data_IF_069170314308
#
_entry.id   IF_069170314308
#
_cell.length_a   1.000
_cell.length_b   1.000
_cell.length_c   1.000
_cell.angle_alpha   90.00
_cell.angle_beta   90.00
_cell.angle_gamma   90.00
#
_symmetry.space_group_name_H-M   'P 1'
#
loop_
_entity.id
_entity.type
_entity.pdbx_description
1 polymer ?
#
# COMPACT_ATOMS: atom_id res chain seq x y z
N UNK A 1 9.88 -7.28 -24.37
CA UNK A 1 10.20 -8.00 -23.77
C UNK A 1 9.21 -8.91 -23.65
N UNK A 2 9.24 -10.07 -23.35
CA UNK A 2 8.19 -11.17 -23.30
C UNK A 2 7.65 -11.37 -21.80
N UNK A 3 6.93 -11.20 -21.41
CA UNK A 3 6.35 -11.22 -19.71
C UNK A 3 6.19 -12.28 -18.87
N UNK A 4 6.72 -13.78 -19.89
CA UNK A 4 6.88 -15.14 -19.60
C UNK A 4 8.23 -15.72 -18.76
N UNK A 5 9.10 -14.67 -18.53
CA UNK A 5 10.04 -15.32 -17.93
C UNK A 5 10.02 -15.07 -16.45
N UNK A 6 9.19 -14.36 -15.77
CA UNK A 6 9.00 -14.09 -13.87
C UNK A 6 8.56 -15.53 -13.48
N UNK A 7 8.02 -16.16 -13.78
CA UNK A 7 6.76 -17.26 -13.24
C UNK A 7 7.35 -18.89 -13.38
N UNK A 8 8.93 -19.12 -13.93
CA UNK A 8 9.58 -20.17 -14.13
C UNK A 8 9.41 -20.83 -12.69
N UNK A 9 9.66 -20.93 -11.80
CA UNK A 9 10.06 -21.32 -10.63
C UNK A 9 8.93 -21.51 -9.28
N UNK A 10 7.73 -20.62 -9.44
CA UNK A 10 6.70 -20.41 -8.50
C UNK A 10 5.86 -21.68 -8.14
N UNK A 11 5.55 -22.85 -7.27
CA UNK A 11 4.32 -23.52 -7.03
C UNK A 11 3.50 -22.79 -6.49
N UNK A 12 2.89 -21.55 -7.53
CA UNK A 12 1.88 -20.94 -6.89
C UNK A 12 0.66 -21.81 -6.73
N UNK A 13 -0.16 -21.64 -6.00
CA UNK A 13 -1.53 -22.18 -5.97
C UNK A 13 -2.26 -21.60 -6.73
N UNK A 14 -3.31 -22.19 -7.46
CA UNK A 14 -4.42 -21.74 -8.41
C UNK A 14 -5.12 -20.90 -7.38
N UNK A 15 -5.33 -19.66 -8.09
CA UNK A 15 -7.01 -19.07 -7.65
C UNK A 15 -7.81 -19.64 -7.29
N UNK A 16 -8.86 -19.93 -6.33
CA UNK A 16 -9.87 -20.76 -6.54
C UNK A 16 -10.92 -20.68 -8.10
N UNK A 17 -10.41 -19.36 -7.88
CA UNK A 17 -12.59 -18.83 -9.08
C UNK A 17 -10.98 -18.38 -10.42
N UNK A 18 -10.07 -18.58 -10.58
CA UNK A 18 -9.28 -18.39 -11.73
C UNK A 18 -10.28 -18.09 -13.12
N UNK A 19 -10.19 -19.83 -13.08
CA UNK A 19 -10.94 -20.14 -14.39
C UNK A 19 -12.10 -19.24 -15.03
N UNK A 20 -13.24 -18.89 -13.56
CA UNK A 20 -14.52 -17.69 -13.72
C UNK A 20 -13.92 -16.53 -14.85
N UNK A 21 -12.91 -15.94 -13.71
CA UNK A 21 -11.85 -14.79 -14.46
C UNK A 21 -11.67 -14.53 -16.03
N UNK A 22 -10.60 -15.68 -16.09
CA UNK A 22 -10.20 -16.10 -17.22
C UNK A 22 -11.27 -16.16 -18.39
N UNK A 23 -12.44 -16.52 -18.22
CA UNK A 23 -13.45 -16.12 -19.32
C UNK A 23 -14.48 -15.62 -19.65
N UNK A 24 -14.00 -14.28 -18.47
CA UNK A 24 -14.75 -13.17 -18.29
C UNK A 24 -13.87 -12.13 -20.03
N UNK A 25 -15.07 -11.36 -20.67
CA UNK A 25 -14.38 -10.25 -21.55
C UNK A 25 -13.71 -8.85 -21.03
N UNK A 26 -12.64 -8.92 -21.65
CA UNK A 26 -11.78 -7.95 -20.85
C UNK A 26 -12.08 -6.20 -21.70
N UNK A 27 -12.19 -5.71 -20.93
CA UNK A 27 -12.48 -4.11 -21.09
C UNK A 27 -11.56 -3.46 -21.58
N UNK A 28 -11.41 -2.89 -23.09
CA UNK A 28 -10.62 -2.23 -23.99
C UNK A 28 -9.87 -0.79 -22.72
N UNK A 29 -8.70 -1.10 -22.40
CA UNK A 29 -7.83 0.37 -21.92
C UNK A 29 -7.84 1.10 -22.46
N UNK A 30 -8.79 2.57 -22.24
CA UNK A 30 -8.63 4.07 -22.90
C UNK A 30 -7.56 4.08 -22.72
N UNK A 31 -7.64 5.41 -23.79
CA UNK A 31 -6.28 5.96 -24.07
C UNK A 31 -6.04 6.64 -23.29
N UNK A 32 -6.47 7.51 -22.12
CA UNK A 32 -5.82 8.22 -21.03
C UNK A 32 -4.80 7.22 -20.27
N UNK A 33 -4.90 6.27 -20.03
CA UNK A 33 -5.12 4.94 -19.39
C UNK A 33 -3.40 4.68 -19.89
N UNK A 34 -3.20 5.30 -20.92
CA UNK A 34 -1.47 4.44 -21.60
C UNK A 34 -0.38 5.45 -20.86
N UNK A 35 0.50 4.67 -20.31
CA UNK A 35 1.57 5.06 -19.55
C UNK A 35 2.66 5.02 -20.40
N UNK A 36 3.53 6.55 -20.63
CA UNK A 36 4.88 6.67 -21.06
C UNK A 36 5.67 6.11 -19.65
N UNK A 37 6.41 4.59 -20.51
CA UNK A 37 7.67 4.28 -19.87
C UNK A 37 8.24 5.43 -18.91
N UNK A 38 8.68 5.67 -18.56
CA UNK A 38 10.23 5.93 -18.05
C UNK A 38 11.37 5.93 -18.66
N UNK A 39 11.87 6.78 -19.15
CA UNK A 39 13.47 6.96 -19.82
C UNK A 39 14.31 6.16 -19.43
N UNK A 40 14.30 6.43 -17.83
CA UNK A 40 15.15 5.85 -16.69
C UNK A 40 15.58 4.77 -16.45
N UNK A 41 15.96 4.15 -17.71
CA UNK A 41 16.48 2.68 -17.71
C UNK A 41 17.48 2.47 -16.69
N UNK A 42 18.35 3.21 -16.56
CA UNK A 42 20.05 3.25 -15.85
C UNK A 42 19.40 2.54 -14.66
N UNK A 43 18.82 4.08 -14.12
CA UNK A 43 18.58 4.21 -12.60
C UNK A 43 17.80 2.96 -12.19
N UNK A 44 16.61 2.95 -12.47
CA UNK A 44 15.96 1.69 -12.59
C UNK A 44 17.08 0.18 -12.26
N UNK A 45 18.03 -0.25 -13.46
CA UNK A 45 18.76 -1.02 -13.36
C UNK A 45 20.32 -0.86 -12.10
N UNK A 46 20.32 -0.43 -11.66
CA UNK A 46 21.14 -0.01 -10.76
C UNK A 46 20.59 -0.45 -9.07
N UNK A 47 19.16 0.32 -8.99
CA UNK A 47 18.16 0.11 -8.06
C UNK A 47 18.02 -1.62 -7.79
N UNK A 48 17.82 -1.87 -8.66
CA UNK A 48 17.62 -3.55 -8.76
C UNK A 48 18.92 -4.37 -8.43
N UNK A 49 19.77 -3.83 -8.49
CA UNK A 49 21.00 -4.57 -8.16
C UNK A 49 21.75 -4.02 -7.44
N UNK A 50 21.43 -3.25 -6.47
CA UNK A 50 21.31 -2.66 -4.73
C UNK A 50 20.18 -3.92 -4.49
N UNK A 51 19.07 -4.01 -4.87
CA UNK A 51 17.88 -4.59 -3.95
C UNK A 51 18.10 -5.85 -4.28
N UNK A 52 18.89 -6.64 -5.10
CA UNK A 52 19.29 -7.54 -5.38
C UNK A 52 20.29 -8.24 -4.00
N UNK A 53 21.38 -7.55 -4.11
CA UNK A 53 22.93 -7.42 -3.07
C UNK A 53 22.26 -7.74 -2.03
N UNK A 54 21.16 -6.84 -1.42
CA UNK A 54 20.96 -6.68 -0.10
C UNK A 54 19.92 -8.29 0.43
N UNK A 55 19.34 -8.78 -0.66
CA UNK A 55 17.99 -9.78 -0.68
C UNK A 55 17.06 -9.20 0.02
N UNK A 56 16.58 -7.69 -0.67
CA UNK A 56 15.79 -7.61 -0.37
C UNK A 56 14.31 -7.06 -1.41
N UNK A 57 13.21 -7.59 -1.24
CA UNK A 57 12.19 -7.27 -1.83
C UNK A 57 11.59 -6.13 -2.06
N UNK A 58 11.27 -5.51 -3.19
CA UNK A 58 10.39 -4.14 -3.40
C UNK A 58 9.02 -4.60 -3.57
N UNK A 59 8.09 -4.04 -3.12
CA UNK A 59 6.92 -4.25 -4.50
C UNK A 59 7.37 -3.74 -5.72
N UNK A 60 7.87 -2.33 -5.90
CA UNK A 60 8.05 -1.97 -7.12
C UNK A 60 8.80 -2.46 -7.96
N UNK A 61 9.35 -4.11 -7.64
CA UNK A 61 9.73 -4.82 -8.52
C UNK A 61 9.38 -5.90 -8.99
N UNK A 62 7.77 -6.35 -8.02
CA UNK A 62 6.91 -7.34 -7.91
C UNK A 62 5.75 -6.97 -9.09
N UNK A 63 5.65 -5.75 -8.75
CA UNK A 63 3.94 -5.04 -9.18
C UNK A 63 4.44 -3.99 -10.92
N UNK A 64 5.92 -4.82 -11.30
CA UNK A 64 6.15 -3.79 -12.01
C UNK A 64 5.77 -2.38 -12.27
N UNK A 65 6.15 -1.80 -11.43
CA UNK A 65 5.36 -0.59 -11.10
C UNK A 65 5.83 0.50 -11.96
N UNK A 66 4.68 1.49 -12.44
CA UNK A 66 5.40 2.24 -13.49
C UNK A 66 6.04 3.52 -12.97
N UNK A 67 5.84 3.49 -11.40
CA UNK A 67 6.40 4.93 -11.23
C UNK A 67 7.64 4.78 -10.52
N UNK A 68 8.62 3.91 -10.46
CA UNK A 68 9.57 3.11 -10.38
C UNK A 68 10.65 4.62 -10.23
N UNK A 69 11.13 5.02 -11.90
CA UNK A 69 12.31 6.04 -11.74
C UNK A 69 11.56 7.53 -10.87
N UNK A 70 10.21 7.76 -11.07
CA UNK A 70 10.31 8.83 -10.55
C UNK A 70 10.14 8.84 -8.54
N UNK A 71 10.01 7.22 -8.00
CA UNK A 71 10.00 7.63 -6.84
C UNK A 71 11.04 7.76 -6.52
N UNK A 72 12.38 6.74 -7.22
CA UNK A 72 13.68 6.34 -6.89
C UNK A 72 14.23 7.92 -6.64
N UNK A 73 14.02 9.10 -8.19
CA UNK A 73 14.26 10.33 -8.13
C UNK A 73 13.95 10.86 -7.11
N UNK A 74 13.18 11.01 -6.56
CA UNK A 74 12.65 12.02 -4.95
C UNK A 74 13.00 11.42 -3.82
N UNK A 75 14.05 10.37 -4.34
CA UNK A 75 14.56 9.39 -2.98
C UNK A 75 13.86 9.07 -2.43
N UNK A 76 12.63 7.97 -2.47
CA UNK A 76 11.49 7.46 -1.80
C UNK A 76 11.57 6.02 -2.78
N UNK A 77 11.03 5.09 -1.43
CA UNK A 77 10.84 3.12 -1.87
C UNK A 77 10.24 3.04 -1.25
N UNK A 78 9.61 2.04 -1.58
CA UNK A 78 8.76 0.74 -0.79
C UNK A 78 9.40 -0.04 -0.65
N UNK A 79 9.69 -0.77 0.23
CA UNK A 79 9.99 -2.39 0.51
C UNK A 79 9.03 -3.32 1.39
N UNK A 80 9.29 -4.51 0.41
CA UNK A 80 8.09 -5.47 0.92
C UNK A 80 9.36 -6.51 2.00
N UNK A 81 8.50 -6.57 2.97
CA UNK A 81 9.54 -7.18 4.07
C UNK A 81 8.71 -8.76 4.47
N UNK A 82 9.44 -9.46 5.00
CA UNK A 82 8.88 -10.98 5.55
C UNK A 82 8.82 -12.05 4.58
N UNK A 83 9.36 -11.67 3.61
CA UNK A 83 9.61 -12.23 2.18
C UNK A 83 8.60 -12.14 1.18
N UNK A 84 8.30 -12.60 0.39
CA UNK A 84 7.69 -13.02 -0.90
C UNK A 84 6.26 -13.61 -1.25
N UNK A 85 6.18 -14.69 0.06
CA UNK A 85 5.13 -15.61 -0.43
C UNK A 85 4.01 -15.44 0.97
N UNK A 86 2.74 -14.82 0.62
CA UNK A 86 1.86 -14.41 1.69
C UNK A 86 1.02 -15.77 2.28
N UNK A 87 0.31 -15.59 3.39
CA UNK A 87 -0.38 -16.73 4.07
C UNK A 87 -1.85 -16.34 3.68
N UNK A 88 -2.22 -15.17 2.97
CA UNK A 88 -3.45 -14.78 2.14
C UNK A 88 -3.29 -14.76 0.65
N UNK A 89 -4.68 -14.64 0.03
CA UNK A 89 -4.69 -14.29 -1.32
C UNK A 89 -5.60 -13.69 -1.72
N UNK A 90 -5.28 -12.41 -1.56
CA UNK A 90 -6.40 -11.38 -1.96
C UNK A 90 -6.19 -11.70 -3.77
N UNK A 91 -7.65 -12.06 -4.20
CA UNK A 91 -7.54 -12.44 -5.96
C UNK A 91 -7.35 -10.97 -6.60
N UNK A 92 -7.05 -9.76 -6.17
CA UNK A 92 -6.40 -8.61 -6.79
C UNK A 92 -5.18 -8.50 -6.57
N UNK A 93 -4.21 -8.96 -6.18
CA UNK A 93 -3.17 -8.66 -5.50
C UNK A 93 -1.85 -10.26 -6.03
N UNK A 94 -0.78 -9.40 -7.12
CA UNK A 94 0.25 -10.34 -7.70
C UNK A 94 1.01 -10.83 -6.96
N UNK A 95 1.00 -11.11 -5.28
CA UNK A 95 2.15 -11.43 -4.67
C UNK A 95 2.05 -13.13 -4.19
N UNK A 96 2.95 -13.83 -4.33
CA UNK A 96 2.62 -15.39 -4.44
C UNK A 96 1.92 -15.71 -3.27
N UNK A 97 1.63 -16.59 -2.75
CA UNK A 97 0.90 -17.22 -1.81
C UNK A 97 1.24 -18.88 -1.28
N UNK A 98 1.43 -18.75 0.14
CA UNK A 98 1.69 -20.39 0.63
C UNK A 98 2.63 -20.32 1.49
N UNK A 99 3.11 -21.48 2.35
CA UNK A 99 4.21 -21.46 3.62
C UNK A 99 4.75 -20.37 3.65
N UNK A 100 4.53 -19.05 3.81
CA UNK A 100 6.38 -18.55 4.17
C UNK A 100 7.52 -18.98 4.55
N UNK A 101 8.71 -18.43 4.60
CA UNK A 101 9.90 -19.20 4.92
C UNK A 101 10.00 -18.34 6.43
N UNK A 102 10.48 -18.85 7.44
CA UNK A 102 11.07 -17.65 8.99
C UNK A 102 11.27 -16.88 8.61
N UNK A 103 11.15 -15.81 9.70
CA UNK A 103 11.35 -14.25 9.55
C UNK A 103 13.29 -14.22 9.42
N UNK A 104 13.68 -13.68 9.11
CA UNK A 104 15.36 -12.97 8.65
C UNK A 104 15.42 -11.83 9.56
N UNK A 105 16.09 -12.46 10.53
CA UNK A 105 16.18 -11.36 12.03
C UNK A 105 17.44 -10.29 11.41
N UNK A 106 17.91 -10.41 10.43
CA UNK A 106 18.76 -9.33 9.99
C UNK A 106 17.95 -8.49 8.80
N UNK A 107 16.87 -9.07 8.52
CA UNK A 107 16.34 -8.40 7.47
C UNK A 107 16.02 -6.38 7.62
N UNK A 108 15.69 -6.32 9.05
CA UNK A 108 15.97 -4.67 9.30
C UNK A 108 16.67 -4.20 9.09
N UNK A 109 18.09 -4.61 9.58
CA UNK A 109 19.02 -4.20 9.18
C UNK A 109 19.78 -3.60 8.20
N UNK A 110 19.30 -5.02 6.84
CA UNK A 110 19.43 -4.60 5.32
C UNK A 110 19.00 -3.36 4.99
N UNK A 111 17.44 -3.69 5.13
CA UNK A 111 17.03 -2.34 5.27
C UNK A 111 17.12 -1.13 5.31
N UNK A 112 17.91 -0.59 6.73
CA UNK A 112 18.35 0.08 6.55
C UNK A 112 19.25 0.47 6.09
N UNK A 113 20.28 -0.25 5.83
CA UNK A 113 22.09 0.23 5.17
C UNK A 113 21.11 0.11 3.14
N UNK A 114 20.62 -0.45 2.99
CA UNK A 114 20.23 -0.12 1.55
C UNK A 114 19.19 1.55 1.40
N UNK A 115 18.67 1.38 2.44
CA UNK A 115 17.77 3.03 2.88
C UNK A 115 18.93 4.73 2.71
N UNK A 116 19.81 3.83 3.45
CA UNK A 116 21.40 4.60 3.46
C UNK A 116 22.25 4.91 2.27
N UNK A 117 22.10 3.96 1.63
CA UNK A 117 23.36 3.87 0.35
C UNK A 117 22.92 4.09 -0.55
N UNK A 118 20.88 4.16 -0.66
CA UNK A 118 20.41 5.43 -1.61
C UNK A 118 20.32 6.51 -1.60
N UNK A 119 20.45 6.93 -0.04
CA UNK A 119 19.74 8.49 0.27
C UNK A 119 18.85 8.06 0.44
N UNK A 120 17.69 7.32 1.04
CA UNK A 120 16.15 7.70 0.82
C UNK A 120 15.76 8.89 1.69
N UNK A 121 15.26 9.84 1.59
CA UNK A 121 14.22 10.41 3.09
C UNK A 121 13.03 9.90 2.86
N UNK A 122 12.21 8.95 2.45
CA UNK A 122 10.42 8.84 2.62
C UNK A 122 10.84 7.15 2.25
N UNK A 123 10.59 6.43 3.19
CA UNK A 123 10.57 4.68 3.15
C UNK A 123 9.00 4.47 3.52
N UNK A 124 8.60 3.78 2.43
CA UNK A 124 7.56 2.98 2.98
C UNK A 124 7.53 1.40 3.21
N UNK A 125 7.25 0.89 4.45
CA UNK A 125 7.53 -0.91 4.80
C UNK A 125 6.01 -0.95 5.03
N UNK A 126 6.45 -2.55 4.08
CA UNK A 126 4.66 -3.04 3.81
C UNK A 126 5.52 -4.43 3.84
N UNK A 127 4.29 -5.51 4.19
CA UNK A 127 4.79 -6.97 3.95
C UNK A 127 3.96 -7.70 3.79
N UNK A 128 4.01 -8.99 3.28
CA UNK A 128 2.98 -9.92 2.92
C UNK A 128 2.55 -10.10 4.76
N UNK A 129 0.99 -10.59 5.09
CA UNK A 129 0.55 -11.58 5.56
C UNK A 129 1.30 -12.49 6.22
N UNK A 130 1.29 -12.31 7.30
CA UNK A 130 2.33 -13.48 8.20
C UNK A 130 1.10 -14.23 9.38
N UNK A 131 0.35 -14.91 8.66
CA UNK A 131 -1.21 -15.24 9.91
C UNK A 131 -0.33 -16.35 10.77
N UNK A 132 0.78 -16.53 10.08
CA UNK A 132 1.71 -17.90 10.94
C UNK A 132 2.59 -17.04 12.32
N UNK A 133 2.17 -15.72 12.30
CA UNK A 133 3.17 -15.56 13.32
C UNK A 133 2.13 -14.89 14.58
N UNK A 134 2.77 -14.81 15.56
CA UNK A 134 1.94 -14.72 16.97
C UNK A 134 1.01 -13.14 16.98
N UNK A 135 2.10 -12.37 16.30
CA UNK A 135 1.65 -10.41 16.40
C UNK A 135 1.31 -10.27 14.80
N UNK A 136 1.22 -11.41 13.91
CA UNK A 136 1.09 -11.09 12.80
C UNK A 136 2.52 -10.31 11.67
N UNK A 137 3.79 -10.47 12.59
CA UNK A 137 4.50 -9.23 12.20
C UNK A 137 4.67 -8.13 12.43
N UNK A 138 4.12 -7.76 13.55
CA UNK A 138 3.93 -6.14 13.63
C UNK A 138 5.38 -5.51 14.62
N UNK A 139 5.50 -6.92 15.59
CA UNK A 139 7.06 -6.74 16.20
C UNK A 139 8.22 -6.62 15.24
N UNK A 140 8.23 -7.00 13.83
CA UNK A 140 9.06 -6.80 13.01
C UNK A 140 8.98 -6.07 11.49
N UNK A 141 7.86 -4.98 11.45
CA UNK A 141 7.93 -3.55 11.32
C UNK A 141 8.26 -3.03 12.69
N UNK A 142 8.34 -2.86 13.71
CA UNK A 142 8.63 -1.65 14.90
C UNK A 142 10.38 -2.19 14.86
N UNK A 143 10.81 -3.49 14.59
CA UNK A 143 12.24 -3.81 14.48
C UNK A 143 13.12 -3.02 13.08
N UNK A 144 11.96 -2.77 11.92
CA UNK A 144 12.45 -1.81 11.00
C UNK A 144 12.32 -0.75 10.88
N UNK A 145 11.03 -0.35 11.59
CA UNK A 145 11.17 1.48 11.87
C UNK A 145 12.33 1.67 12.27
N UNK A 146 12.75 0.96 13.62
CA UNK A 146 13.57 1.47 15.21
C UNK A 146 15.23 1.30 13.82
N UNK A 147 15.22 0.62 13.36
CA UNK A 147 16.50 0.70 12.63
C UNK A 147 16.99 1.88 11.38
N UNK A 148 15.64 1.86 11.04
CA UNK A 148 15.33 3.11 9.55
C UNK A 148 16.02 4.38 10.69
N UNK A 149 15.56 4.63 12.10
CA UNK A 149 15.40 5.97 12.93
C UNK A 149 16.62 6.22 13.33
N UNK A 150 17.49 5.87 13.23
CA UNK A 150 19.03 5.54 13.19
C UNK A 150 19.80 6.47 12.13
N UNK A 151 19.00 6.62 11.33
CA UNK A 151 19.47 7.37 10.73
C UNK A 151 18.31 8.69 10.48
N UNK A 152 19.29 9.69 10.36
CA UNK A 152 18.43 11.34 10.36
C UNK A 152 17.84 11.91 9.21
N UNK A 153 17.20 12.26 9.17
CA UNK A 153 16.23 13.20 8.38
C UNK A 153 15.64 12.06 7.41
N UNK A 154 14.85 10.53 7.76
CA UNK A 154 14.50 9.62 6.90
C UNK A 154 13.06 9.55 7.58
N UNK A 155 12.00 9.73 6.97
CA UNK A 155 10.42 9.73 7.14
C UNK A 155 9.87 8.23 6.98
N UNK A 156 9.87 7.63 7.89
CA UNK A 156 8.82 5.70 7.58
C UNK A 156 7.43 6.30 7.69
N UNK A 157 6.62 5.48 6.56
CA UNK A 157 5.46 5.15 6.18
C UNK A 157 5.52 3.84 6.26
N UNK A 158 4.30 2.84 7.19
CA UNK A 158 4.16 1.62 7.96
C UNK A 158 2.64 1.25 6.77
N UNK A 159 2.77 0.37 5.60
CA UNK A 159 1.45 0.30 5.10
C UNK A 159 1.32 -1.43 5.72
N UNK A 160 0.59 -1.87 6.80
CA UNK A 160 0.07 -3.07 7.53
C UNK A 160 -0.85 -3.86 7.03
N UNK A 161 -0.67 -4.88 7.10
CA UNK A 161 -1.84 -6.09 7.26
C UNK A 161 -2.89 -5.53 8.46
N UNK A 162 -4.25 -6.68 8.33
CA UNK A 162 -5.07 -6.12 9.44
C UNK A 162 -4.78 -6.73 10.61
N UNK A 163 -3.84 -7.36 11.13
CA UNK A 163 -3.65 -8.49 11.93
C UNK A 163 -4.88 -9.12 12.35
N UNK A 164 -5.18 -9.78 11.31
CA UNK A 164 -6.14 -10.84 12.30
C UNK A 164 -6.33 -11.69 13.36
N UNK A 165 -7.04 -11.54 14.35
CA UNK A 165 -7.18 -11.45 15.57
C UNK A 165 -5.99 -11.31 16.44
N UNK A 166 -5.40 -10.72 16.05
CA UNK A 166 -4.29 -10.11 16.77
C UNK A 166 -3.96 -8.52 16.97
N UNK A 167 -5.23 -7.95 17.03
CA UNK A 167 -4.49 -6.04 16.46
C UNK A 167 -4.29 -5.72 17.76
N UNK A 168 -4.84 -5.85 18.97
CA UNK A 168 -4.08 -5.19 20.15
C UNK A 168 -2.82 -5.33 20.57
N UNK A 169 -1.90 -6.69 20.04
CA UNK A 169 -0.72 -6.69 20.35
C UNK A 169 0.24 -6.39 19.07
N UNK A 170 -0.81 -6.39 17.66
CA UNK A 170 0.28 -5.79 16.44
C UNK A 170 0.69 -3.84 16.94
N UNK A 171 -0.54 -3.54 17.52
CA UNK A 171 -0.71 -2.11 17.90
C UNK A 171 0.18 -1.69 19.31
N UNK A 172 0.22 -2.66 19.94
CA UNK A 172 1.82 -2.69 21.48
C UNK A 172 2.83 -2.40 20.80
N UNK A 173 3.11 -3.56 19.84
CA UNK A 173 4.24 -3.72 18.98
C UNK A 173 4.49 -2.88 18.18
N UNK A 174 3.57 -2.25 17.14
CA UNK A 174 4.10 -0.96 16.39
C UNK A 174 4.47 0.70 17.38
N UNK A 175 3.53 0.42 18.58
CA UNK A 175 3.84 1.85 19.64
C UNK A 175 5.56 1.80 19.82
N UNK A 176 5.94 0.83 20.13
CA UNK A 176 7.40 0.52 20.54
C UNK A 176 8.55 1.44 19.83
N UNK A 177 7.97 1.58 18.16
CA UNK A 177 8.67 2.41 17.20
C UNK A 177 7.74 2.88 16.18
N UNK A 178 7.15 4.00 16.57
CA UNK A 178 6.20 4.58 15.97
C UNK A 178 6.53 5.18 13.98
N UNK A 179 5.94 4.74 13.59
CA UNK A 179 6.30 5.26 12.16
C UNK A 179 5.85 7.26 11.73
N UNK A 180 6.04 7.92 10.79
CA UNK A 180 5.57 8.85 10.41
C UNK A 180 4.19 9.32 10.68
N UNK A 181 3.94 8.15 9.52
CA UNK A 181 2.74 7.87 8.64
C UNK A 181 1.79 6.03 9.15
N UNK A 182 1.23 5.76 9.46
CA UNK A 182 0.43 4.50 9.66
C UNK A 182 -0.53 4.44 8.79
N UNK A 183 -0.78 3.79 7.71
CA UNK A 183 -1.53 2.74 6.76
C UNK A 183 -1.77 1.22 6.97
N UNK A 184 -2.91 1.43 6.31
CA UNK A 184 -3.97 0.29 6.15
C UNK A 184 -4.98 0.70 5.18
N UNK A 185 -4.50 -0.04 3.97
CA UNK A 185 -5.99 0.29 3.01
C UNK A 185 -7.21 -0.60 3.30
N UNK A 186 -8.12 -0.18 2.91
CA UNK A 186 -9.16 -0.89 2.67
C UNK A 186 -9.81 -1.36 2.07
N UNK A 187 -8.70 -0.94 0.33
CA UNK A 187 -8.77 -1.46 -0.83
C UNK A 187 -10.31 -1.52 -1.76
N UNK A 188 -11.64 -1.73 -1.28
CA UNK A 188 -12.49 -1.83 -1.70
C UNK A 188 -13.68 -1.79 -0.94
N UNK A 189 -15.14 -1.65 -1.31
CA UNK A 189 -16.47 -1.29 -0.92
C UNK A 189 -16.92 -2.58 -0.06
N UNK A 190 -17.84 -2.17 0.94
CA UNK A 190 -18.42 -3.47 1.75
C UNK A 190 -18.92 -4.91 1.01
N UNK A 191 -19.51 -4.88 0.05
CA UNK A 191 -20.20 -5.39 -1.25
C UNK A 191 -19.26 -6.35 -1.57
N UNK A 192 -18.23 -5.48 -2.01
CA UNK A 192 -16.69 -6.58 -2.98
C UNK A 192 -16.21 -6.87 -1.70
N UNK A 193 -15.79 -6.67 -0.45
CA UNK A 193 -15.09 -6.59 -0.07
C UNK A 193 -14.60 -8.85 0.65
N UNK A 194 -15.62 -9.52 0.50
CA UNK A 194 -15.38 -10.78 0.46
C UNK A 194 -15.07 -11.26 -0.75
N UNK A 195 -15.02 -10.95 -1.82
CA UNK A 195 -14.67 -11.34 -3.26
C UNK A 195 -13.09 -10.88 -3.51
N UNK A 196 -12.82 -9.50 -3.09
CA UNK A 196 -11.78 -8.71 -3.45
C UNK A 196 -10.68 -9.46 -2.02
N UNK A 197 -11.19 -9.43 -0.89
CA UNK A 197 -10.38 -9.45 0.56
C UNK A 197 -10.78 -10.63 1.12
N UNK A 198 -10.56 -12.05 1.18
CA UNK A 198 -11.47 -13.55 1.42
C UNK A 198 -10.93 -13.38 2.49
N UNK A 199 -10.08 -13.13 2.93
CA UNK A 199 -9.03 -13.54 4.41
C UNK A 199 -9.03 -12.52 5.25
N UNK A 200 -9.69 -11.44 4.91
CA UNK A 200 -10.04 -9.99 5.07
C UNK A 200 -11.31 -9.79 6.00
N UNK A 201 -11.72 -8.63 6.84
CA UNK A 201 -13.03 -8.22 7.32
C UNK A 201 -12.97 -6.47 7.47
N UNK A 202 -14.10 -6.29 6.48
CA UNK A 202 -14.55 -4.62 6.16
C UNK A 202 -14.15 -3.80 7.62
N UNK A 203 -14.94 -4.42 8.50
CA UNK A 203 -15.16 -3.22 10.02
C UNK A 203 -13.72 -4.11 10.46
N UNK A 204 -13.11 -4.97 11.12
CA UNK A 204 -12.20 -5.37 11.18
C UNK A 204 -11.21 -4.06 10.43
N UNK A 205 -10.52 -3.92 9.88
CA UNK A 205 -9.66 -3.44 8.88
C UNK A 205 -9.87 -1.59 8.94
N UNK A 206 -11.63 -1.36 9.52
CA UNK A 206 -11.81 -0.04 10.15
C UNK A 206 -11.56 0.59 11.42
N UNK A 207 -11.81 -0.69 12.42
CA UNK A 207 -11.68 -0.70 13.71
C UNK A 207 -9.93 -0.80 13.99
N UNK A 208 -9.36 -1.51 13.19
CA UNK A 208 -7.76 -1.09 13.22
C UNK A 208 -7.05 0.06 13.23
N UNK A 209 -7.69 1.06 11.84
CA UNK A 209 -7.18 2.07 11.69
C UNK A 209 -8.08 3.22 12.81
N UNK A 210 -9.39 3.05 13.36
CA UNK A 210 -9.57 3.73 14.21
C UNK A 210 -9.13 3.66 15.74
N UNK A 211 -8.79 2.31 16.21
CA UNK A 211 -7.86 2.28 17.28
C UNK A 211 -6.55 2.58 17.45
N UNK A 212 -5.54 3.09 15.85
CA UNK A 212 -4.60 3.34 16.31
C UNK A 212 -4.46 4.85 16.57
N UNK A 213 -5.60 5.60 15.43
CA UNK A 213 -6.39 6.79 15.75
C UNK A 213 -6.48 7.26 17.03
N UNK A 214 -6.79 6.45 17.95
CA UNK A 214 -7.33 7.13 18.95
C UNK A 214 -5.92 6.56 20.28
N UNK A 215 -4.94 5.77 19.67
CA UNK A 215 -3.93 5.26 21.23
C UNK A 215 -2.85 5.89 20.07
N UNK A 216 -2.34 6.64 19.07
CA UNK A 216 -1.22 7.95 18.57
C UNK A 216 -2.21 8.92 17.63
N UNK A 217 -2.98 9.75 18.03
CA UNK A 217 -3.58 10.82 17.93
C UNK A 217 -2.34 11.69 16.89
N UNK A 218 -1.57 11.91 17.17
CA UNK A 218 -0.44 12.35 16.85
C UNK A 218 0.33 12.10 15.56
N UNK A 219 0.14 10.94 15.40
CA UNK A 219 0.48 10.44 13.79
C UNK A 219 -0.71 10.06 12.79
N UNK A 220 -0.38 10.89 11.77
CA UNK A 220 -1.50 10.62 10.62
C UNK A 220 -1.86 9.22 10.22
N UNK A 221 -2.90 8.68 10.25
CA UNK A 221 -3.93 7.34 9.95
C UNK A 221 -4.08 7.63 8.28
N UNK A 222 -3.84 6.98 7.55
CA UNK A 222 -4.07 7.10 6.00
C UNK A 222 -4.23 5.12 5.43
N UNK A 223 -5.30 5.45 4.31
CA UNK A 223 -5.99 3.78 3.66
C UNK A 223 -6.15 4.46 1.90
N UNK A 224 -6.23 3.51 1.47
CA UNK A 224 -6.41 3.46 -0.07
C UNK A 224 -7.36 2.68 -0.27
N UNK A 225 -7.97 3.28 -0.99
CA UNK A 225 -8.62 2.21 -2.22
C UNK A 225 -8.51 2.33 -3.94
N UNK A 226 -8.76 1.43 -4.12
CA UNK A 226 -8.96 0.59 -5.89
C UNK A 226 -10.11 0.79 -6.74
N UNK A 227 -10.85 1.67 -7.09
CA UNK A 227 -11.76 2.00 -8.09
C UNK A 227 -11.61 0.70 -9.12
N UNK A 228 -12.56 0.74 -9.68
CA UNK A 228 -12.89 -0.26 -11.53
C UNK A 228 -13.06 -2.18 -10.86
N UNK A 229 -13.19 -2.63 -9.43
CA UNK A 229 -13.51 -3.56 -9.14
C UNK A 229 -15.13 -3.82 -8.85
N UNK A 230 -16.28 -2.78 -9.62
CA UNK A 230 -17.06 -3.75 -9.43
C UNK A 230 -17.73 -2.10 -8.63
N UNK A 231 -17.52 -1.59 -7.78
CA UNK A 231 -18.45 -1.01 -7.15
C UNK A 231 -18.69 0.72 -7.46
N UNK A 232 -19.96 1.52 -7.54
CA UNK A 232 -20.56 2.47 -7.96
C UNK A 232 -19.76 4.10 -6.94
N UNK A 233 -20.02 4.49 -7.78
CA UNK A 233 -19.20 6.16 -6.73
C UNK A 233 -19.79 6.66 -5.65
N UNK A 234 -21.42 6.02 -5.48
CA UNK A 234 -21.82 6.35 -4.31
C UNK A 234 -21.56 5.57 -3.32
N UNK A 235 -20.59 4.06 -3.37
CA UNK A 235 -20.79 3.22 -2.65
C UNK A 235 -18.88 4.01 -2.37
N UNK A 236 -18.40 4.45 -3.08
CA UNK A 236 -17.16 5.03 -2.52
C UNK A 236 -17.25 6.18 -1.70
N UNK A 237 -17.93 7.22 -2.19
CA UNK A 237 -18.74 8.21 -1.38
C UNK A 237 -18.42 7.58 0.52
N UNK A 238 -19.65 6.96 0.37
CA UNK A 238 -20.11 6.15 1.72
C UNK A 238 -18.70 5.80 2.52
N UNK A 239 -17.78 4.78 1.60
CA UNK A 239 -16.41 4.48 2.48
C UNK A 239 -15.68 5.42 2.59
N UNK A 240 -15.77 6.68 2.01
CA UNK A 240 -14.94 7.85 2.10
C UNK A 240 -15.08 8.51 3.97
N UNK A 241 -16.50 8.65 3.76
CA UNK A 241 -17.07 9.05 4.76
C UNK A 241 -16.93 8.40 6.27
N UNK A 242 -16.97 6.70 5.97
CA UNK A 242 -16.43 5.65 7.07
C UNK A 242 -15.16 6.04 7.82
N UNK A 243 -14.53 5.71 6.57
CA UNK A 243 -12.63 6.22 6.67
C UNK A 243 -12.73 7.44 7.55
N UNK A 244 -12.94 8.37 7.25
CA UNK A 244 -12.60 9.64 8.52
C UNK A 244 -13.83 9.45 9.39
N UNK A 245 -14.99 8.79 9.87
CA UNK A 245 -15.39 8.75 11.07
C UNK A 245 -14.86 7.58 12.01
N UNK A 246 -13.50 6.42 11.13
CA UNK A 246 -12.93 6.07 11.93
C UNK A 246 -11.14 6.63 11.59
N UNK A 247 -11.10 8.03 11.53
CA UNK A 247 -9.95 8.93 11.81
C UNK A 247 -8.64 8.60 11.11
N UNK A 248 -9.21 8.48 10.22
CA UNK A 248 -8.42 8.23 8.34
C UNK A 248 -8.21 9.60 8.21
N UNK A 249 -6.93 10.23 7.98
CA UNK A 249 -7.06 11.57 7.96
C UNK A 249 -6.42 11.93 6.19
N UNK A 250 -6.04 10.57 5.97
CA UNK A 250 -4.77 10.80 4.60
C UNK A 250 -5.45 9.57 3.62
N UNK A 251 -5.95 9.67 2.50
CA UNK A 251 -6.73 9.13 1.41
C UNK A 251 -6.00 8.79 0.05
N UNK A 252 -5.99 7.79 -0.51
CA UNK A 252 -5.51 7.57 -2.07
C UNK A 252 -6.24 6.81 -2.46
N UNK A 253 -6.87 7.03 -3.56
CA UNK A 253 -7.59 6.42 -4.53
C UNK A 253 -7.08 6.17 -6.10
N UNK A 254 -7.24 5.01 -6.87
CA UNK A 254 -6.46 4.54 -8.02
C UNK A 254 -7.47 3.64 -8.15
N UNK A 255 -6.98 3.64 -9.96
CA UNK A 255 -7.78 2.99 -10.54
C UNK A 255 -6.95 1.00 -10.34
N UNK A 256 -7.97 0.34 -10.27
CA UNK A 256 -7.37 -1.44 -10.36
C UNK A 256 -7.11 -1.89 -11.61
N UNK A 257 -5.61 -1.97 -11.83
CA UNK A 257 -5.44 -3.02 -13.02
C UNK A 257 -4.96 -4.17 -12.65
N UNK A 258 -5.82 -5.05 -13.03
CA UNK A 258 -5.57 -6.35 -13.32
C UNK A 258 -3.77 -6.71 -13.77
N UNK A 259 -3.64 -7.15 -12.50
CA UNK A 259 -1.83 -8.08 -12.45
C UNK A 259 -1.66 -8.96 -13.96
N UNK A 260 -2.58 -9.92 -14.14
CA UNK A 260 -2.76 -10.96 -15.06
C UNK A 260 -4.40 -11.20 -15.55
N UNK A 261 -4.67 -12.09 -16.34
CA UNK A 261 -5.66 -12.76 -16.77
C UNK A 261 -6.39 -13.60 -15.43
N UNK A 262 -5.49 -13.78 -14.62
CA UNK A 262 -6.38 -14.93 -13.56
C UNK A 262 -6.32 -14.03 -11.78
N UNK A 263 -6.48 -12.61 -12.64
CA UNK A 263 -6.78 -12.06 -11.47
C UNK A 263 -8.18 -11.49 -11.70
N UNK A 264 -8.95 -10.49 -10.21
CA UNK A 264 -10.37 -10.22 -10.51
C UNK A 264 -10.10 -9.12 -11.71
N UNK A 265 -11.22 -9.28 -13.09
CA UNK A 265 -11.08 -8.69 -13.87
C UNK A 265 -11.62 -7.27 -13.58
N UNK A 266 -10.97 -6.36 -14.10
CA UNK A 266 -11.38 -5.05 -14.47
C UNK A 266 -12.88 -4.86 -14.59
N UNK A 267 -13.98 -3.94 -13.70
CA UNK A 267 -15.29 -4.11 -14.38
C UNK A 267 -15.42 -2.64 -14.94
N UNK A 268 -14.74 -1.84 -14.34
CA UNK A 268 -14.64 -0.15 -15.21
C UNK A 268 -13.46 0.38 -15.23
N UNK A 269 -12.86 1.04 -16.00
CA UNK A 269 -12.22 2.32 -16.42
C UNK A 269 -12.99 3.61 -15.60
N UNK A 270 -12.39 4.10 -14.53
CA UNK A 270 -12.79 5.18 -13.74
C UNK A 270 -12.61 6.63 -14.61
N UNK A 271 -13.12 7.27 -14.65
CA UNK A 271 -12.49 8.72 -15.82
C UNK A 271 -11.51 9.42 -15.01
N UNK A 272 -10.71 9.93 -15.68
CA UNK A 272 -10.05 11.22 -14.96
C UNK A 272 -11.06 12.50 -14.43
N UNK A 273 -12.11 12.89 -14.31
CA UNK A 273 -12.91 13.86 -13.72
C UNK A 273 -13.77 13.27 -12.81
N UNK A 274 -13.53 12.04 -12.62
CA UNK A 274 -14.32 11.01 -11.21
C UNK A 274 -13.39 10.95 -10.43
N UNK A 275 -12.24 10.98 -10.71
CA UNK A 275 -11.16 10.84 -9.82
C UNK A 275 -10.81 12.39 -9.05
N UNK A 276 -10.74 13.41 -9.98
CA UNK A 276 -10.92 14.78 -9.55
C UNK A 276 -12.24 15.09 -8.23
N UNK A 277 -13.47 14.69 -8.77
CA UNK A 277 -14.72 14.51 -7.83
C UNK A 277 -14.33 14.13 -6.39
N UNK A 278 -13.66 12.53 -6.26
CA UNK A 278 -13.28 12.19 -5.59
C UNK A 278 -12.17 12.86 -4.21
N UNK A 279 -11.48 13.45 -5.06
CA UNK A 279 -10.71 14.35 -4.41
C UNK A 279 -11.03 15.77 -3.81
N UNK A 280 -11.71 16.18 -4.84
CA UNK A 280 -12.55 17.41 -4.09
C UNK A 280 -13.52 16.97 -2.52
N UNK A 281 -14.34 15.84 -2.86
CA UNK A 281 -15.03 15.21 -1.77
C UNK A 281 -14.51 15.05 -0.51
N UNK A 282 -13.31 14.24 -0.93
CA UNK A 282 -11.94 13.98 0.64
C UNK A 282 -11.66 15.33 0.90
N UNK A 283 -11.47 16.13 0.45
CA UNK A 283 -11.31 17.81 0.92
C UNK A 283 -12.32 18.54 1.88
N UNK A 284 -13.70 17.89 1.33
CA UNK A 284 -14.62 18.80 1.55
C UNK A 284 -15.23 17.89 3.18
N UNK A 285 -14.53 16.41 3.21
CA UNK A 285 -14.60 15.72 4.25
C UNK A 285 -13.58 16.00 5.25
N UNK A 286 -12.82 17.15 4.93
CA UNK A 286 -12.10 17.25 6.04
C UNK A 286 -10.80 16.33 5.99
N UNK A 287 -10.23 14.93 5.12
CA UNK A 287 -9.05 14.65 4.87
C UNK A 287 -7.91 15.77 4.67
N UNK A 288 -6.56 15.20 5.54
CA UNK A 288 -5.40 16.24 5.37
C UNK A 288 -4.91 16.14 3.43
N UNK A 289 -4.69 15.07 3.15
CA UNK A 289 -4.81 14.96 1.90
C UNK A 289 -5.64 13.55 1.23
N UNK A 290 -5.74 14.01 -0.01
CA UNK A 290 -6.20 12.64 -1.11
C UNK A 290 -5.43 13.11 -2.25
N UNK A 291 -5.05 11.93 -2.77
CA UNK A 291 -4.35 11.86 -4.09
C UNK A 291 -4.83 10.94 -4.71
N UNK A 292 -5.96 11.31 -5.59
CA UNK A 292 -6.45 10.74 -6.78
C UNK A 292 -6.33 10.33 -8.00
N UNK A 293 -6.31 9.40 -8.74
CA UNK A 293 -5.76 9.35 -9.97
C UNK A 293 -5.46 7.93 -10.59
N UNK A 294 -5.41 8.15 -11.76
CA UNK A 294 -5.67 6.48 -12.81
C UNK A 294 -4.01 5.80 -12.17
N UNK A 295 -3.32 6.76 -12.33
CA UNK A 295 -1.92 5.95 -11.98
C UNK A 295 -1.12 6.28 -9.98
N UNK A 296 -2.38 6.56 -9.53
CA UNK A 296 -1.84 6.51 -7.83
C UNK A 296 -1.82 5.34 -7.36
N UNK A 297 -1.36 5.02 -6.49
CA UNK A 297 -1.02 3.91 -5.67
C UNK A 297 -0.48 4.43 -4.48
N UNK A 298 -1.40 3.31 -3.31
CA UNK A 298 -0.98 4.03 -1.35
C UNK A 298 0.13 4.22 -1.35
N UNK A 299 1.72 3.77 -2.13
CA UNK A 299 2.99 4.50 -1.81
C UNK A 299 3.37 5.66 -2.96
N UNK A 300 2.66 5.20 -4.09
CA UNK A 300 2.90 6.64 -5.05
C UNK A 300 2.57 7.93 -4.65
N UNK A 301 3.69 9.10 -4.19
CA UNK A 301 3.53 10.05 -3.84
C UNK A 301 2.92 10.64 -2.50
N UNK A 302 3.62 9.29 -1.36
CA UNK A 302 3.24 9.28 -0.23
C UNK A 302 4.56 10.03 0.42
N UNK A 303 5.28 11.13 -0.10
CA UNK A 303 6.34 11.58 0.53
C UNK A 303 5.37 13.13 0.20
N UNK A 304 4.99 13.41 -0.67
CA UNK A 304 4.17 14.55 -1.01
C UNK A 304 3.05 14.84 -0.19
N UNK A 305 2.17 13.70 -0.35
CA UNK A 305 0.80 13.70 0.64
C UNK A 305 1.34 13.54 1.88
N UNK A 306 2.24 13.11 2.54
CA UNK A 306 2.63 13.21 3.89
C UNK A 306 2.99 15.28 4.29
N UNK A 307 4.13 15.46 3.64
CA UNK A 307 4.34 16.79 3.47
C UNK A 307 2.93 17.55 3.80
N UNK A 308 2.05 17.44 2.53
CA UNK A 308 0.73 18.16 2.46
C UNK A 308 0.02 18.32 4.21
N UNK A 309 0.07 17.33 4.32
CA UNK A 309 -0.47 17.16 5.89
C UNK A 309 -0.06 17.13 7.12
N UNK A 310 1.47 17.24 6.58
CA UNK A 310 2.24 18.34 7.85
C UNK A 310 1.57 19.51 7.92
N UNK A 311 2.09 20.27 6.57
CA UNK A 311 1.38 21.92 6.28
C UNK A 311 0.19 22.22 7.20
N UNK A 312 -1.08 21.25 6.81
CA UNK A 312 -2.32 21.65 7.05
C UNK A 312 -2.41 21.60 8.63
N UNK A 313 -1.88 20.70 9.29
CA UNK A 313 -1.76 20.46 10.71
C UNK A 313 -1.02 21.48 11.19
N UNK A 314 -0.21 22.13 11.04
CA UNK A 314 0.87 23.42 11.33
C UNK A 314 -0.28 24.55 11.48
N UNK A 315 -0.45 24.74 10.38
CA UNK A 315 -1.73 26.01 10.38
C UNK A 315 -2.93 25.87 11.07
N UNK A 316 -3.52 24.43 11.82
CA UNK A 316 -4.53 24.35 12.62
C UNK A 316 -4.21 24.56 14.05
N UNK A 317 -2.98 24.34 14.11
CA UNK A 317 -2.50 24.57 15.54
C UNK A 317 -2.21 26.19 15.90
N UNK A 318 -2.23 26.97 14.98
CA UNK A 318 -1.63 28.17 14.95
C UNK A 318 -2.80 28.86 14.70
N UNK A 319 -4.14 28.53 14.66
CA UNK A 319 -5.25 29.19 14.98
C UNK A 319 -6.18 27.86 14.66
N UNK A 320 -6.30 28.08 16.23
CA UNK A 320 -7.23 27.63 16.95
C UNK A 320 -8.60 28.04 16.98
N UNK A 321 -9.51 27.57 16.02
CA UNK A 321 -10.63 28.66 15.82
C UNK A 321 -11.29 28.99 17.15
N UNK A 322 -11.32 30.32 17.11
CA UNK A 322 -12.28 31.00 18.29
C UNK A 322 -13.82 30.89 17.75
#
# INVERSE_FOLDING_TARGET
>A
MDHSDFNKNREVLKIKNYKEFVSQEKLKKPEWLKIKISPNRQTIKEVRNLLASNTLTTVCEQACCPNLGECFNGKRATFLIMGNICTRRCPFCDIAHGYPDPLDPDEPKRLAEAAKTLGLKYVVITSVDRDDLKDGGASHFAKCVHELRKQEGVKVEILVPDFRGRVERAIDELLSAPPDVFNHNIETVPRLYKEARPGGNYLHSLNLLKTWSERSPSIPTKSGLMVGLGETDDEVFEVMKELREHGVSMLTIGQYLAPSKYHIPVKRYVAPETFSKFAETAKNMGFLSCFSGPLIRSSYSAFEQALEASTLSLKKTEHPQS
#
